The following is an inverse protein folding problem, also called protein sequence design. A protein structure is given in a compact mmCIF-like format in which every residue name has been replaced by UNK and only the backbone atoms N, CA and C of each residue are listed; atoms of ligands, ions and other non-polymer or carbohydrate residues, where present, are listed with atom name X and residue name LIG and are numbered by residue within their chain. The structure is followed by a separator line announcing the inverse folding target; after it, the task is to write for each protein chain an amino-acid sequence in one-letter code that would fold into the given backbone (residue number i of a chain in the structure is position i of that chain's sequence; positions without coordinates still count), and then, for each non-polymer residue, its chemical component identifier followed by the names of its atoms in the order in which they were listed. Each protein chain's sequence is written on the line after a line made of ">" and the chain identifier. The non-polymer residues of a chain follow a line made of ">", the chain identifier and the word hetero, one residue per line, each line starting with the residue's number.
data_IF_887772916450
#
_entry.id   IF_887772916450
#
_cell.length_a   1.000
_cell.length_b   1.000
_cell.length_c   1.000
_cell.angle_alpha   90.00
_cell.angle_beta   90.00
_cell.angle_gamma   90.00
#
_symmetry.space_group_name_H-M   'P 1'
#
loop_
_entity.id
_entity.type
_entity.pdbx_description
1 polymer ?
#
# COMPACT_ATOMS: atom_id res chain seq x y z
N UNK A 1 -12.62 19.11 -4.51
CA UNK A 1 -13.06 17.78 -4.37
C UNK A 1 -12.85 16.72 -5.46
N UNK A 2 -11.51 16.46 -5.80
CA UNK A 2 -11.14 15.34 -7.09
C UNK A 2 -11.65 14.11 -6.07
N UNK A 3 -12.72 13.93 -7.36
CA UNK A 3 -13.14 12.40 -7.37
C UNK A 3 -12.06 11.48 -8.08
N UNK A 4 -12.81 10.23 -7.08
CA UNK A 4 -11.93 9.06 -6.53
C UNK A 4 -11.97 8.75 -8.14
N UNK A 5 -12.65 8.77 -9.01
CA UNK A 5 -12.22 8.32 -10.57
C UNK A 5 -11.22 9.21 -11.75
N UNK A 6 -11.34 10.49 -11.07
CA UNK A 6 -10.19 11.25 -11.60
C UNK A 6 -8.48 10.44 -11.57
N UNK A 7 -8.31 9.74 -10.19
CA UNK A 7 -7.44 8.91 -9.68
C UNK A 7 -7.03 7.55 -10.45
N UNK A 8 -7.90 7.03 -10.24
CA UNK A 8 -7.94 5.66 -11.05
C UNK A 8 -8.35 6.03 -12.63
N UNK A 9 -8.51 6.66 -13.31
CA UNK A 9 -8.22 7.30 -14.69
C UNK A 9 -6.59 7.48 -15.27
N UNK A 10 -6.17 8.46 -13.91
CA UNK A 10 -4.74 8.28 -13.93
C UNK A 10 -3.88 7.27 -14.08
N UNK A 11 -3.93 6.34 -13.14
CA UNK A 11 -3.32 4.95 -12.88
C UNK A 11 -3.44 4.07 -14.35
N UNK A 12 -5.12 4.29 -14.89
CA UNK A 12 -4.69 3.76 -16.40
C UNK A 12 -4.20 4.04 -17.42
N UNK A 13 -4.43 5.36 -16.91
CA UNK A 13 -3.36 5.94 -18.53
C UNK A 13 -1.96 5.89 -18.23
N UNK A 14 -1.03 5.95 -17.16
CA UNK A 14 0.10 5.64 -17.00
C UNK A 14 0.17 4.13 -17.39
N UNK A 15 -0.58 2.99 -16.46
CA UNK A 15 -0.72 2.23 -16.98
C UNK A 15 -0.53 1.11 -18.71
N UNK A 16 -0.95 2.26 -19.29
CA UNK A 16 -0.99 1.90 -20.74
C UNK A 16 0.01 2.37 -21.44
N UNK A 17 0.74 3.64 -20.70
CA UNK A 17 1.58 4.85 -21.08
C UNK A 17 2.65 3.96 -21.62
N UNK A 18 3.07 3.09 -20.34
CA UNK A 18 4.20 2.01 -19.71
C UNK A 18 4.12 0.87 -20.97
N UNK A 19 3.20 0.11 -20.84
CA UNK A 19 2.68 -0.72 -22.06
C UNK A 19 3.31 -0.52 -23.14
N UNK A 20 3.21 0.70 -23.54
CA UNK A 20 3.42 1.03 -25.24
C UNK A 20 5.27 0.98 -24.94
N UNK A 21 5.49 1.82 -23.96
CA UNK A 21 6.85 2.13 -23.54
C UNK A 21 8.09 0.73 -23.90
N UNK A 22 7.20 -0.61 -22.93
CA UNK A 22 7.81 -1.27 -22.57
C UNK A 22 7.79 -2.77 -24.15
N UNK A 23 6.87 -2.17 -25.31
CA UNK A 23 6.95 -2.78 -25.99
C UNK A 23 8.45 -2.43 -27.27
N UNK A 24 9.01 -1.40 -27.24
CA UNK A 24 10.26 -0.99 -27.61
C UNK A 24 11.56 -1.95 -26.65
N UNK A 25 11.95 -2.92 -27.25
CA UNK A 25 12.75 -3.83 -26.63
C UNK A 25 13.79 -2.94 -26.57
N UNK A 26 14.80 -3.11 -24.83
CA UNK A 26 15.80 -1.95 -24.54
C UNK A 26 16.94 -2.20 -25.10
N UNK A 27 17.70 -1.43 -26.06
CA UNK A 27 19.39 -1.49 -26.82
C UNK A 27 19.57 -2.02 -25.53
N UNK A 28 20.94 -2.49 -25.84
CA UNK A 28 21.80 -3.04 -24.87
C UNK A 28 22.59 -2.12 -24.29
N UNK A 29 22.59 -0.91 -24.97
CA UNK A 29 23.16 0.41 -23.91
C UNK A 29 22.03 0.90 -22.53
N UNK A 30 20.69 0.79 -22.92
CA UNK A 30 19.44 1.10 -22.44
C UNK A 30 19.78 0.05 -20.92
N UNK A 31 20.33 -1.32 -21.49
CA UNK A 31 20.67 -2.04 -20.56
C UNK A 31 21.45 -1.96 -19.44
N UNK A 32 22.46 -1.45 -19.91
CA UNK A 32 23.90 -1.06 -19.00
C UNK A 32 23.45 0.34 -18.54
N UNK A 33 22.58 1.07 -18.98
CA UNK A 33 22.05 2.34 -18.02
C UNK A 33 21.29 2.04 -17.21
N UNK A 34 20.54 1.24 -17.13
CA UNK A 34 18.97 1.08 -16.36
C UNK A 34 20.36 -0.23 -15.00
N UNK A 35 21.01 -0.56 -14.93
CA UNK A 35 21.95 -1.68 -14.50
C UNK A 35 22.75 -0.83 -13.66
N UNK A 36 23.52 0.50 -14.50
CA UNK A 36 24.23 1.45 -13.68
C UNK A 36 23.42 2.03 -13.16
N UNK A 37 22.12 2.56 -12.88
CA UNK A 37 21.30 3.40 -12.30
C UNK A 37 20.98 2.45 -11.12
N UNK A 38 20.63 1.53 -11.12
CA UNK A 38 20.68 0.24 -9.96
C UNK A 38 21.77 0.22 -9.27
N UNK A 39 22.89 0.22 -9.71
CA UNK A 39 24.24 -0.04 -8.97
C UNK A 39 24.14 1.70 -7.85
N UNK A 40 24.14 2.68 -8.49
CA UNK A 40 24.31 4.06 -8.17
C UNK A 40 23.43 4.39 -7.18
N UNK A 41 21.78 3.49 -7.17
CA UNK A 41 21.08 3.66 -6.16
C UNK A 41 21.23 2.97 -5.05
N UNK A 42 21.88 1.74 -5.51
CA UNK A 42 21.95 1.08 -4.40
C UNK A 42 23.56 1.01 -3.91
N UNK A 43 24.49 1.96 -4.32
CA UNK A 43 25.96 2.57 -3.56
C UNK A 43 25.33 3.91 -2.64
N UNK A 44 24.10 4.22 -2.90
CA UNK A 44 23.15 5.71 -2.02
C UNK A 44 23.07 4.79 -0.64
N UNK A 45 23.16 3.17 -0.56
CA UNK A 45 22.45 2.89 0.65
C UNK A 45 23.90 2.72 1.13
N UNK A 46 25.42 2.80 1.25
CA UNK A 46 26.33 2.35 1.89
C UNK A 46 26.62 3.38 2.51
N UNK A 47 26.25 4.46 2.91
CA UNK A 47 26.26 5.05 4.35
C UNK A 47 25.57 4.66 5.34
N UNK A 48 26.23 4.38 6.61
CA UNK A 48 25.61 4.44 7.92
C UNK A 48 24.48 5.60 7.67
N UNK A 49 23.27 5.18 7.78
CA UNK A 49 21.94 5.81 7.89
C UNK A 49 22.16 6.88 9.17
N UNK A 50 21.22 7.71 9.46
CA UNK A 50 21.77 8.81 10.34
C UNK A 50 20.97 8.28 11.83
N UNK A 51 22.42 8.05 12.60
CA UNK A 51 21.79 7.68 14.07
C UNK A 51 20.36 7.82 14.58
N UNK A 52 20.15 6.66 15.55
CA UNK A 52 18.40 7.27 16.19
C UNK A 52 18.59 8.67 16.96
N UNK A 53 19.58 9.25 17.36
CA UNK A 53 19.66 10.61 17.40
C UNK A 53 19.64 11.79 16.68
N UNK A 54 20.10 11.18 15.75
CA UNK A 54 19.98 12.84 14.24
C UNK A 54 18.66 12.45 14.05
N UNK A 55 18.00 11.19 13.64
CA UNK A 55 16.30 11.44 12.87
C UNK A 55 15.76 11.78 14.72
N UNK A 56 15.78 12.12 15.76
CA UNK A 56 15.17 12.53 16.61
C UNK A 56 14.98 13.92 16.88
N UNK A 57 16.09 14.26 16.82
CA UNK A 57 16.75 15.90 16.51
C UNK A 57 16.52 16.39 15.42
N UNK A 58 16.19 16.08 14.15
CA UNK A 58 15.48 16.72 12.77
C UNK A 58 14.12 16.64 13.28
N UNK A 59 13.48 15.08 13.70
CA UNK A 59 11.99 15.17 14.43
C UNK A 59 11.84 16.36 15.05
N UNK A 60 12.37 16.77 15.86
CA UNK A 60 12.04 18.00 16.88
C UNK A 60 12.27 19.11 16.47
N UNK A 61 13.23 19.44 15.60
CA UNK A 61 13.47 20.49 14.86
C UNK A 61 12.11 20.83 13.75
N UNK A 62 11.82 20.00 13.23
CA UNK A 62 10.51 19.87 12.36
C UNK A 62 9.12 20.30 13.02
N UNK A 63 8.78 19.38 14.08
CA UNK A 63 8.28 19.92 14.95
C UNK A 63 7.91 21.59 15.51
N UNK A 64 9.07 21.63 15.76
CA UNK A 64 9.28 23.24 16.57
C UNK A 64 8.80 24.35 15.63
N UNK A 65 9.24 24.23 13.93
CA UNK A 65 8.88 25.02 13.04
C UNK A 65 7.42 24.96 12.54
N UNK A 66 6.88 23.34 12.75
CA UNK A 66 5.54 23.65 12.31
C UNK A 66 4.85 24.57 13.62
N UNK A 67 4.87 24.18 14.85
CA UNK A 67 4.49 24.74 15.75
C UNK A 67 4.68 26.69 15.88
N UNK A 68 5.51 27.08 15.16
CA UNK A 68 5.71 28.72 15.00
C UNK A 68 5.00 28.92 13.97
N UNK A 69 4.84 27.96 12.78
CA UNK A 69 3.71 28.39 11.51
C UNK A 69 2.29 28.17 12.15
N UNK A 70 1.95 27.34 13.37
CA UNK A 70 0.46 27.21 13.91
C UNK A 70 -0.30 26.07 12.76
N UNK A 71 1.00 25.78 12.23
CA UNK A 71 0.64 24.29 11.39
C UNK A 71 -0.51 23.45 12.12
N UNK A 72 0.53 22.93 13.43
CA UNK A 72 -0.04 22.06 14.35
C UNK A 72 -1.63 22.60 15.13
N UNK A 73 -1.84 23.53 15.08
CA UNK A 73 -3.09 24.20 15.55
C UNK A 73 -4.20 23.99 14.87
N UNK A 74 -4.24 23.71 13.06
CA UNK A 74 -4.82 23.85 12.52
C UNK A 74 -5.15 22.17 12.05
N UNK A 75 -4.22 21.70 12.45
CA UNK A 75 -4.31 19.82 12.20
C UNK A 75 -5.30 19.41 13.06
N UNK A 76 -6.17 18.34 12.17
CA UNK A 76 -7.08 17.86 13.08
C UNK A 76 -6.99 17.24 13.97
N UNK A 77 -7.61 17.25 15.09
CA UNK A 77 -7.24 16.20 16.50
C UNK A 77 -6.27 17.48 17.23
N UNK A 78 -5.97 18.58 16.78
CA UNK A 78 -5.41 19.43 18.16
C UNK A 78 -6.03 19.46 19.26
N UNK A 79 -5.21 19.01 20.45
CA UNK A 79 -5.43 19.06 22.07
C UNK A 79 -6.29 18.03 22.43
N UNK A 80 -6.78 16.95 21.23
CA UNK A 80 -7.68 15.73 21.43
C UNK A 80 -7.16 14.64 21.36
N UNK A 81 -7.41 13.55 22.10
CA UNK A 81 -7.22 12.31 22.36
C UNK A 81 -6.30 11.99 20.78
N UNK A 82 -5.73 11.28 20.50
CA UNK A 82 -5.66 10.66 19.09
C UNK A 82 -6.94 9.56 19.25
N UNK A 83 -8.12 9.56 17.80
CA UNK A 83 -8.98 8.19 17.91
C UNK A 83 -8.18 7.20 17.57
N UNK A 84 -8.53 5.85 18.21
CA UNK A 84 -8.09 4.71 17.48
C UNK A 84 -8.51 4.38 16.32
N UNK A 85 -8.07 3.75 15.46
CA UNK A 85 -8.15 3.58 14.58
C UNK A 85 -8.61 2.14 14.12
N UNK A 86 -10.21 2.15 13.21
CA UNK A 86 -10.66 1.02 12.72
C UNK A 86 -9.89 0.19 12.72
N UNK A 87 -10.15 -0.95 13.07
CA UNK A 87 -9.25 -2.21 12.58
C UNK A 87 -7.73 -2.63 13.14
N UNK A 88 -7.27 -1.64 14.01
CA UNK A 88 -6.10 -1.64 14.43
C UNK A 88 -5.83 -2.41 15.38
N UNK A 89 -7.03 -3.21 16.12
CA UNK A 89 -7.00 -4.24 16.96
C UNK A 89 -7.03 -5.25 16.60
N UNK A 90 -7.77 -5.96 15.64
CA UNK A 90 -7.98 -6.51 14.75
C UNK A 90 -6.95 -6.69 13.63
N UNK A 91 -6.01 -5.91 13.61
CA UNK A 91 -5.04 -6.61 12.93
C UNK A 91 -3.89 -6.98 13.44
N UNK A 92 -3.39 -8.26 12.92
CA UNK A 92 -1.91 -8.81 13.64
C UNK A 92 -0.83 -7.71 13.35
N UNK A 93 0.00 -8.42 14.80
CA UNK A 93 0.77 -6.87 15.28
C UNK A 93 2.36 -6.54 14.03
N UNK A 94 2.28 -8.13 13.28
CA UNK A 94 3.57 -7.83 12.10
C UNK A 94 3.01 -6.85 10.99
N UNK A 95 1.59 -6.69 10.89
CA UNK A 95 1.41 -6.20 9.73
C UNK A 95 0.95 -4.82 9.72
N UNK A 96 0.40 -4.59 11.42
CA UNK A 96 -0.17 -3.38 11.85
C UNK A 96 0.35 -1.71 11.31
N UNK A 97 1.45 -1.91 11.65
CA UNK A 97 2.77 -0.47 11.16
C UNK A 97 2.05 -0.35 9.33
N UNK A 98 2.86 -1.49 8.36
CA UNK A 98 2.53 -0.99 7.37
C UNK A 98 1.09 -0.99 6.77
N UNK A 99 0.22 -1.35 7.55
CA UNK A 99 -1.22 -1.06 6.96
C UNK A 99 -1.80 0.38 7.26
N UNK A 100 -1.29 0.91 8.57
CA UNK A 100 -1.85 2.07 9.04
C UNK A 100 -0.76 3.31 7.80
N UNK A 101 0.27 2.95 7.48
CA UNK A 101 1.44 3.61 6.71
C UNK A 101 0.64 3.78 5.34
N UNK A 102 -0.20 2.77 4.95
CA UNK A 102 -0.98 2.80 3.65
C UNK A 102 -1.93 3.43 4.05
N UNK A 103 -2.93 2.92 4.90
CA UNK A 103 -3.94 3.99 5.14
C UNK A 103 -4.02 5.77 5.71
N UNK A 104 -3.16 6.05 5.93
CA UNK A 104 -2.57 7.47 6.33
C UNK A 104 -2.30 8.28 5.02
N UNK A 105 -1.96 7.27 4.07
CA UNK A 105 -1.41 7.95 2.89
C UNK A 105 -2.68 8.04 1.55
N UNK A 106 -3.73 7.18 2.08
CA UNK A 106 -5.07 7.48 1.55
C UNK A 106 -5.27 6.11 0.25
N UNK A 107 -4.20 5.13 1.42
CA UNK A 107 -3.68 3.92 -0.30
C UNK A 107 -4.55 2.46 0.59
N UNK A 108 -5.33 1.93 0.12
CA UNK A 108 -5.88 0.54 0.51
C UNK A 108 -4.93 -0.15 0.50
N UNK A 109 -4.80 -1.49 1.58
CA UNK A 109 -3.78 -2.01 1.34
C UNK A 109 -4.52 -3.54 0.46
N UNK A 110 -3.97 -3.75 -0.51
CA UNK A 110 -4.07 -4.69 -1.41
C UNK A 110 -4.82 -6.08 -0.98
N UNK A 111 -4.37 -6.73 0.65
CA UNK A 111 -4.86 -7.41 1.19
C UNK A 111 -6.41 -7.18 1.54
N UNK A 112 -6.83 -5.96 2.21
CA UNK A 112 -8.39 -5.45 2.00
C UNK A 112 -9.09 -5.88 1.32
N UNK A 113 -7.72 -5.80 -0.27
CA UNK A 113 -8.94 -5.93 -1.25
C UNK A 113 -9.26 -7.60 -1.45
N UNK A 114 -8.58 -8.11 -1.11
CA UNK A 114 -8.62 -9.67 -1.28
C UNK A 114 -9.61 -9.97 -0.07
N UNK A 115 -9.63 -9.49 1.20
CA UNK A 115 -10.71 -9.92 1.88
C UNK A 115 -12.17 -9.64 1.70
N UNK A 116 -12.12 -8.17 0.97
CA UNK A 116 -13.58 -8.19 0.57
C UNK A 116 -14.11 -8.90 -0.37
N UNK A 117 -13.03 -9.44 -1.73
CA UNK A 117 -13.43 -10.15 -2.51
C UNK A 117 -13.96 -11.41 -1.65
N UNK A 118 -13.16 -11.82 -1.31
CA UNK A 118 -13.84 -13.45 -0.30
C UNK A 118 -15.17 -12.93 0.66
N UNK A 119 -15.33 -11.83 1.07
CA UNK A 119 -16.53 -11.82 1.69
C UNK A 119 -18.04 -11.74 0.61
N UNK A 120 -17.54 -11.06 -0.77
CA UNK A 120 -17.73 -10.87 -1.73
C UNK A 120 -18.92 -11.86 -2.38
N UNK A 121 -17.53 -13.00 -2.23
CA UNK A 121 -17.50 -14.32 -2.81
C UNK A 121 -18.77 -15.21 -2.21
N UNK A 122 -18.32 -15.23 -0.50
CA UNK A 122 -19.20 -15.64 0.56
C UNK A 122 -20.51 -15.42 0.09
N UNK A 123 -20.54 -14.56 -0.16
CA UNK A 123 -22.63 -13.70 -0.21
C UNK A 123 -22.90 -14.57 -1.28
N UNK A 124 -21.98 -14.47 -2.49
CA UNK A 124 -22.50 -15.25 -3.81
C UNK A 124 -22.89 -16.18 -3.39
N UNK A 125 -21.89 -17.49 -2.90
CA UNK A 125 -22.04 -19.31 -2.50
C UNK A 125 -23.42 -18.84 -1.49
N UNK A 126 -23.62 -18.11 -0.74
CA UNK A 126 -24.73 -17.95 0.17
C UNK A 126 -26.32 -17.75 -0.64
N UNK A 127 -26.18 -16.84 -2.03
CA UNK A 127 -27.05 -16.64 -2.78
C UNK A 127 -27.43 -18.02 -3.91
N UNK A 128 -26.73 -18.36 -4.11
CA UNK A 128 -26.60 -19.42 -5.45
C UNK A 128 -27.54 -20.46 -5.15
N UNK A 129 -28.29 -20.29 -6.33
CA UNK A 129 -29.41 -21.39 -6.49
C UNK A 129 -29.10 -23.11 -7.79
N UNK A 130 -28.16 -22.23 -8.09
CA UNK A 130 -27.30 -23.53 -8.76
C UNK A 130 -26.30 -24.23 -8.70
N UNK A 131 -26.53 -25.67 -9.03
CA UNK A 131 -25.16 -26.65 -8.64
C UNK A 131 -23.80 -25.77 -9.18
N UNK A 132 -24.15 -24.78 -10.68
CA UNK A 132 -22.69 -24.59 -11.46
C UNK A 132 -22.20 -23.34 -10.87
N UNK A 133 -23.62 -22.69 -10.20
CA UNK A 133 -23.07 -21.27 -9.56
C UNK A 133 -22.32 -21.62 -8.08
N UNK A 134 -23.21 -22.50 -7.57
CA UNK A 134 -22.09 -23.08 -6.46
C UNK A 134 -20.61 -23.56 -6.24
N UNK A 135 -20.70 -24.23 -7.38
CA UNK A 135 -18.92 -24.51 -7.79
C UNK A 135 -18.26 -23.80 -8.39
N UNK A 136 -18.55 -22.75 -9.22
CA UNK A 136 -17.82 -21.80 -9.51
C UNK A 136 -17.65 -20.63 -8.46
N UNK A 137 -18.30 -20.38 -7.40
CA UNK A 137 -18.29 -19.27 -6.17
C UNK A 137 -17.37 -20.31 -5.41
N UNK A 138 -17.80 -21.61 -5.30
CA UNK A 138 -16.49 -22.41 -4.17
C UNK A 138 -15.09 -22.29 -4.94
N UNK A 139 -14.95 -22.80 -6.25
CA UNK A 139 -13.45 -22.55 -7.15
C UNK A 139 -12.99 -21.00 -6.83
N UNK A 140 -13.77 -19.85 -7.08
CA UNK A 140 -13.15 -18.44 -6.66
C UNK A 140 -12.91 -18.29 -5.48
N UNK A 141 -13.21 -18.89 -4.43
CA UNK A 141 -13.41 -18.50 -2.99
C UNK A 141 -12.26 -19.40 -2.60
N UNK A 142 -12.28 -20.48 -2.64
CA UNK A 142 -10.62 -21.36 -2.67
C UNK A 142 -9.55 -20.21 -3.05
N UNK A 143 -9.39 -19.76 -4.17
CA UNK A 143 -8.31 -19.27 -4.58
C UNK A 143 -8.09 -18.35 -4.32
N UNK A 144 -9.01 -17.24 -3.67
CA UNK A 144 -8.68 -16.04 -3.10
C UNK A 144 -8.51 -16.44 -1.92
N UNK A 145 -8.82 -17.36 -1.02
CA UNK A 145 -8.38 -17.71 0.73
C UNK A 145 -7.08 -18.10 0.06
N UNK A 146 -6.65 -18.85 -0.42
CA UNK A 146 -4.99 -19.21 -0.90
C UNK A 146 -4.16 -17.96 -1.10
N UNK A 147 -4.55 -17.45 -1.63
CA UNK A 147 -3.56 -15.91 -2.60
C UNK A 147 -3.71 -15.02 -1.35
N UNK A 148 -4.39 -15.08 -0.34
CA UNK A 148 -4.79 -14.05 1.03
C UNK A 148 -3.75 -14.77 1.98
N UNK A 149 -3.48 -16.24 1.98
CA UNK A 149 -2.94 -16.92 3.28
C UNK A 149 -1.52 -16.79 2.60
N UNK A 150 -0.93 -16.80 1.31
CA UNK A 150 0.08 -17.00 1.02
C UNK A 150 0.76 -15.30 1.10
N UNK A 151 -0.03 -14.28 0.94
CA UNK A 151 0.53 -12.80 0.85
C UNK A 151 0.83 -12.84 2.17
N UNK A 152 0.02 -12.93 3.36
CA UNK A 152 -0.43 -12.96 5.05
C UNK A 152 1.25 -13.16 5.48
N UNK A 153 1.27 -14.78 4.44
CA UNK A 153 2.30 -15.67 5.40
C UNK A 153 3.67 -14.48 4.76
N UNK A 154 4.04 -14.12 3.60
CA UNK A 154 4.72 -13.01 3.13
C UNK A 154 5.18 -11.70 3.83
N UNK A 155 4.08 -11.44 4.41
CA UNK A 155 4.31 -9.88 5.15
C UNK A 155 4.45 -10.52 6.62
N UNK A 156 4.89 -11.26 7.01
CA UNK A 156 5.78 -11.80 8.54
C UNK A 156 6.73 -11.89 8.26
N UNK A 157 7.23 -12.32 7.66
CA UNK A 157 8.83 -12.28 7.01
C UNK A 157 9.51 -11.27 6.95
#
# INVERSE_FOLDING_TARGET
>A
MFKLDDVKAALLRWRAARRREAATPPDEAGRSEARLQVQVLARRRGGAGPSPRQVDDEIARQIAEAEKRGDLRGAEGYGKPLTEDDGWQQTPDEVRMPFKMLKSAGIVPHEVELIRERAALRQRLAAATTEAETRAAQQALAQVELTLALRMESLRR
#
